data_IF_773847269831
#
_entry.id   IF_773847269831
#
_cell.length_a   1.000
_cell.length_b   1.000
_cell.length_c   1.000
_cell.angle_alpha   90.00
_cell.angle_beta   90.00
_cell.angle_gamma   90.00
#
_symmetry.space_group_name_H-M   'P 1'
#
loop_
_entity.id
_entity.type
_entity.pdbx_description
1 polymer ?
#
# COMPACT_ATOMS: atom_id res chain seq x y z
N UNK A 1 -4.37 -2.10 -0.28
CA UNK A 1 -5.21 -1.83 0.81
C UNK A 1 -6.53 -2.22 1.08
N UNK A 2 -7.22 -2.57 -0.51
CA UNK A 2 -8.60 -3.22 -0.38
C UNK A 2 -8.58 -4.69 0.54
N UNK A 3 -7.34 -5.50 0.40
CA UNK A 3 -7.80 -6.60 0.73
C UNK A 3 -7.16 -6.36 2.96
N UNK A 4 -6.48 -4.86 2.77
CA UNK A 4 -6.30 -4.99 4.64
C UNK A 4 -7.82 -4.26 5.13
N UNK A 5 -8.43 -3.36 4.59
CA UNK A 5 -9.55 -2.55 4.89
C UNK A 5 -10.73 -3.93 5.14
N UNK A 6 -10.83 -5.04 4.43
CA UNK A 6 -11.18 -5.79 4.43
C UNK A 6 -11.06 -7.30 5.28
N UNK A 7 -9.75 -7.06 6.17
CA UNK A 7 -9.57 -7.90 7.34
C UNK A 7 -9.09 -9.08 6.40
N UNK A 8 -8.87 -9.23 5.12
CA UNK A 8 -8.56 -10.51 4.09
C UNK A 8 -7.00 -10.58 3.70
N UNK A 9 -6.43 -9.80 4.56
CA UNK A 9 -4.58 -9.93 3.63
C UNK A 9 -4.13 -11.14 4.03
N UNK A 10 -4.74 -12.30 4.78
CA UNK A 10 -4.33 -13.91 4.80
C UNK A 10 -5.22 -14.47 3.49
N UNK A 11 -6.20 -14.34 3.79
CA UNK A 11 -7.16 -15.10 2.80
C UNK A 11 -6.74 -15.01 1.32
N UNK A 12 -6.33 -13.50 1.03
CA UNK A 12 -5.96 -13.16 -0.32
C UNK A 12 -4.27 -13.67 -0.48
N UNK A 13 -3.57 -14.29 0.39
CA UNK A 13 -2.25 -14.58 0.35
C UNK A 13 -1.08 -13.64 0.75
N UNK A 14 -1.55 -12.65 1.74
CA UNK A 14 -0.44 -11.52 2.07
C UNK A 14 -0.39 -12.36 3.09
N UNK A 15 1.08 -12.49 3.32
CA UNK A 15 1.58 -13.03 4.94
C UNK A 15 2.71 -11.40 5.36
N UNK A 16 1.93 -11.21 6.63
CA UNK A 16 2.49 -10.18 7.86
C UNK A 16 3.55 -10.68 8.11
N UNK A 17 4.35 -9.80 8.49
CA UNK A 17 5.63 -10.13 9.55
C UNK A 17 5.83 -8.57 10.08
N UNK A 18 6.53 -8.79 11.68
CA UNK A 18 7.31 -7.67 12.34
C UNK A 18 8.93 -7.75 12.15
N UNK A 19 9.26 -7.20 11.56
CA UNK A 19 10.63 -7.19 11.06
C UNK A 19 10.59 -8.76 10.28
N UNK A 20 11.43 -9.60 10.75
CA UNK A 20 11.31 -11.20 10.44
C UNK A 20 10.49 -12.01 10.68
N UNK A 21 9.36 -11.76 11.80
CA UNK A 21 8.73 -12.64 12.16
C UNK A 21 7.49 -12.43 11.98
N UNK A 22 6.83 -13.72 11.48
CA UNK A 22 5.16 -13.45 10.94
C UNK A 22 4.44 -13.64 12.31
N UNK A 23 3.57 -12.74 11.59
CA UNK A 23 2.77 -12.47 12.87
C UNK A 23 0.96 -12.37 12.09
N UNK A 24 -0.13 -12.31 13.00
CA UNK A 24 -1.33 -12.56 12.38
C UNK A 24 -1.48 -10.73 12.81
N UNK A 25 -2.31 -10.52 11.17
CA UNK A 25 -2.68 -8.76 11.03
C UNK A 25 -3.65 -8.27 11.72
N UNK A 26 -4.56 -8.81 12.76
CA UNK A 26 -4.80 -8.33 13.76
C UNK A 26 -4.60 -8.13 14.60
N UNK A 27 -3.33 -8.44 15.40
CA UNK A 27 -2.72 -7.89 16.39
C UNK A 27 -1.97 -6.61 16.21
N UNK A 28 -1.70 -5.91 14.85
CA UNK A 28 -0.82 -4.86 14.81
C UNK A 28 -1.67 -4.03 13.46
N UNK A 29 -2.36 -4.41 13.01
CA UNK A 29 -3.88 -3.57 12.20
C UNK A 29 -5.00 -4.19 12.67
N UNK A 30 -5.93 -2.96 13.12
CA UNK A 30 -7.28 -2.86 13.50
C UNK A 30 -7.89 -2.03 12.46
N UNK A 31 -9.16 -2.15 12.30
CA UNK A 31 -9.97 -1.97 11.29
C UNK A 31 -11.36 -1.33 11.81
N UNK A 32 -11.69 -0.40 11.44
CA UNK A 32 -12.94 0.60 12.07
C UNK A 32 -14.11 0.93 11.08
N UNK A 33 -15.08 -0.11 10.96
CA UNK A 33 -16.21 0.61 9.92
C UNK A 33 -16.43 1.86 9.97
N UNK A 34 -16.35 2.33 8.62
CA UNK A 34 -17.73 3.91 8.90
C UNK A 34 -18.88 3.13 8.53
N UNK A 35 -19.89 4.04 9.95
CA UNK A 35 -21.54 3.75 9.99
C UNK A 35 -22.06 4.24 8.31
N UNK A 36 -22.72 3.13 7.66
CA UNK A 36 -23.83 3.47 6.45
C UNK A 36 -23.07 3.84 5.45
N UNK A 37 -21.97 3.12 5.42
CA UNK A 37 -20.65 3.30 4.40
C UNK A 37 -19.53 2.20 4.41
N UNK A 38 -18.75 1.79 2.96
CA UNK A 38 -18.13 0.76 3.23
C UNK A 38 -16.08 1.33 3.23
N UNK A 39 -16.56 2.53 3.42
CA UNK A 39 -14.91 3.09 4.21
C UNK A 39 -14.35 2.76 5.09
N UNK A 40 -13.10 3.08 5.82
CA UNK A 40 -12.84 2.39 7.23
C UNK A 40 -11.78 3.03 7.59
N UNK A 41 -11.64 3.32 9.12
CA UNK A 41 -10.24 3.84 10.09
C UNK A 41 -9.04 3.00 9.88
N UNK A 42 -8.52 3.03 9.69
CA UNK A 42 -7.42 1.98 9.88
C UNK A 42 -6.01 2.41 11.02
N UNK A 43 -5.52 1.79 11.98
CA UNK A 43 -4.87 1.65 12.99
C UNK A 43 -3.52 1.13 12.57
N UNK A 44 -2.58 1.05 12.71
CA UNK A 44 -1.63 0.67 12.27
C UNK A 44 -0.05 0.79 13.22
N UNK A 45 -0.39 -0.21 13.98
CA UNK A 45 0.57 -0.13 15.21
C UNK A 45 2.56 -0.33 15.32
N UNK A 46 2.44 -0.31 14.42
CA UNK A 46 3.63 -0.50 13.55
C UNK A 46 4.54 -0.79 11.91
N UNK A 47 5.54 -0.36 11.74
CA UNK A 47 5.95 -0.72 10.65
C UNK A 47 5.95 -2.16 10.20
N UNK A 48 5.15 -2.76 9.13
CA UNK A 48 4.73 -3.86 9.48
C UNK A 48 5.65 -4.55 8.07
N UNK A 49 6.47 -5.38 7.36
CA UNK A 49 6.63 -6.50 6.15
C UNK A 49 5.71 -7.32 5.80
N UNK A 50 5.79 -7.37 4.47
CA UNK A 50 4.67 -7.79 3.90
C UNK A 50 5.47 -8.72 2.62
N UNK A 51 4.92 -9.77 2.78
CA UNK A 51 5.70 -10.97 1.94
C UNK A 51 3.76 -11.42 1.08
N UNK A 52 4.43 -11.31 -0.48
CA UNK A 52 3.38 -11.81 -1.35
C UNK A 52 3.89 -12.07 -2.17
N UNK A 53 3.26 -13.15 -3.03
CA UNK A 53 3.06 -13.98 -4.60
C UNK A 53 4.45 -14.32 -5.01
N UNK A 54 4.99 -14.93 -5.33
CA UNK A 54 6.67 -15.73 -5.51
C UNK A 54 8.06 -14.97 -4.89
N UNK A 55 7.83 -14.94 -3.23
CA UNK A 55 8.80 -14.01 -2.33
C UNK A 55 8.82 -12.52 -3.07
N UNK A 56 7.39 -11.54 -3.36
CA UNK A 56 7.39 -10.25 -3.59
C UNK A 56 7.69 -9.58 -1.71
N UNK A 57 8.78 -8.81 -1.90
CA UNK A 57 8.71 -8.43 -0.18
C UNK A 57 8.46 -6.77 -0.56
N UNK A 58 7.48 -6.25 0.44
CA UNK A 58 7.27 -4.62 0.95
C UNK A 58 6.84 -4.56 2.11
N UNK A 59 6.60 -3.14 2.44
CA UNK A 59 6.64 -3.10 3.79
C UNK A 59 5.38 -2.04 3.69
N UNK A 60 4.75 -1.57 4.33
CA UNK A 60 3.53 -0.52 5.11
C UNK A 60 3.66 -0.05 6.34
N UNK A 61 3.93 1.20 6.40
CA UNK A 61 4.33 2.25 7.81
C UNK A 61 3.02 3.46 7.73
N UNK A 62 2.76 3.55 9.03
CA UNK A 62 2.01 5.12 9.08
C UNK A 62 2.23 5.67 10.27
N UNK A 63 2.32 7.11 9.56
CA UNK A 63 3.05 8.36 10.61
C UNK A 63 1.86 9.18 11.10
N UNK A 64 0.57 8.62 11.19
CA UNK A 64 -0.57 9.26 12.29
C UNK A 64 -0.84 8.20 13.12
N UNK A 65 -1.88 8.63 13.81
CA UNK A 65 -2.66 7.44 14.80
C UNK A 65 -3.20 6.38 13.76
N UNK A 66 -3.94 7.03 12.83
CA UNK A 66 -4.83 6.58 12.29
C UNK A 66 -5.32 7.13 11.41
N UNK A 67 -5.46 6.11 9.72
CA UNK A 67 -5.68 6.37 8.61
C UNK A 67 -6.68 6.32 7.83
N UNK A 68 -7.49 6.72 6.98
CA UNK A 68 -9.17 6.72 6.56
C UNK A 68 -8.34 5.55 5.15
N UNK A 69 -9.36 4.97 4.90
CA UNK A 69 -9.55 4.00 3.52
C UNK A 69 -10.92 4.38 2.98
N UNK A 70 -10.69 4.69 1.63
CA UNK A 70 -12.07 4.69 0.64
C UNK A 70 -12.76 2.74 0.18
N UNK A 71 -13.75 2.72 -0.38
CA UNK A 71 -14.29 1.92 -1.30
C UNK A 71 -13.12 1.22 -1.90
N UNK A 72 -12.51 1.96 -2.67
CA UNK A 72 -11.53 1.69 -4.26
C UNK A 72 -10.43 1.47 -3.72
N UNK A 73 -9.84 0.93 -2.06
CA UNK A 73 -8.89 1.24 -1.50
C UNK A 73 -7.74 2.53 -1.55
N UNK A 74 -7.75 3.57 -2.31
CA UNK A 74 -7.33 5.03 -1.80
C UNK A 74 -7.10 5.29 0.08
N UNK A 75 -6.08 5.51 0.29
CA UNK A 75 -5.97 6.36 1.70
C UNK A 75 -5.59 7.62 1.99
N UNK A 76 -5.94 8.02 2.95
CA UNK A 76 -5.70 9.44 2.75
C UNK A 76 -5.55 9.53 4.38
N UNK A 77 -4.62 10.64 5.37
CA UNK A 77 -3.81 11.37 4.06
C UNK A 77 -2.96 10.18 3.56
N UNK A 78 -2.71 10.89 2.19
CA UNK A 78 -1.33 10.38 1.60
C UNK A 78 0.03 10.21 1.95
N UNK A 79 0.53 11.02 2.45
CA UNK A 79 1.68 11.51 2.52
C UNK A 79 1.99 10.53 4.47
N UNK A 80 1.01 10.03 4.87
CA UNK A 80 1.52 9.18 6.12
C UNK A 80 1.41 7.79 5.55
N UNK A 81 1.00 7.25 4.66
CA UNK A 81 0.80 6.03 4.57
C UNK A 81 1.88 5.28 3.31
N UNK A 82 2.99 5.11 4.07
CA UNK A 82 4.43 4.84 3.31
C UNK A 82 4.49 3.31 2.90
N UNK A 83 4.73 2.90 1.58
CA UNK A 83 4.87 1.74 1.09
C UNK A 83 6.22 1.41 0.46
N UNK A 84 6.73 0.46 0.97
CA UNK A 84 7.93 0.11 0.40
C UNK A 84 8.42 -0.94 -0.24
N UNK A 85 9.05 -1.25 -1.07
CA UNK A 85 9.40 -2.69 -1.93
C UNK A 85 8.37 -2.94 -2.91
N UNK A 86 8.01 -3.89 -3.78
CA UNK A 86 7.40 -4.44 -4.90
C UNK A 86 5.98 -3.68 -4.42
N UNK A 87 5.11 -3.18 -3.80
CA UNK A 87 4.07 -2.44 -3.94
C UNK A 87 3.96 -1.38 -3.62
N UNK A 88 5.18 -0.42 -2.96
CA UNK A 88 5.56 1.12 -3.37
C UNK A 88 5.96 1.06 -5.14
N UNK A 89 6.66 0.24 -5.57
CA UNK A 89 7.32 0.63 -7.12
C UNK A 89 6.02 0.43 -7.43
N UNK A 90 5.08 -0.54 -7.65
CA UNK A 90 3.86 -1.06 -8.23
C UNK A 90 2.84 0.78 -8.28
N UNK A 91 2.54 1.04 -7.35
CA UNK A 91 1.73 2.28 -6.96
C UNK A 91 2.51 3.85 -7.69
N UNK A 92 4.00 3.48 -8.03
CA UNK A 92 4.27 4.21 -8.01
C UNK A 92 4.69 4.22 -9.46
N UNK A 93 4.76 3.21 -10.23
CA UNK A 93 4.28 2.96 -11.50
C UNK A 93 3.13 3.57 -12.12
N UNK A 94 1.91 2.86 -11.67
CA UNK A 94 0.80 2.94 -11.94
C UNK A 94 0.37 4.56 -11.80
N UNK A 95 0.99 5.47 -10.93
CA UNK A 95 0.52 6.42 -10.68
C UNK A 95 1.53 7.86 -11.80
N UNK A 96 2.26 7.09 -12.99
CA UNK A 96 3.37 7.75 -13.30
C UNK A 96 2.48 7.88 -14.54
N UNK A 97 2.64 9.26 -15.71
CA UNK A 97 2.19 9.29 -16.99
C UNK A 97 3.20 8.19 -17.85
N UNK A 98 2.28 7.92 -18.91
CA UNK A 98 2.38 7.12 -19.67
C UNK A 98 3.67 7.01 -20.56
N UNK A 99 4.38 8.38 -20.53
CA UNK A 99 5.30 8.64 -21.24
C UNK A 99 6.24 9.05 -20.33
N UNK A 100 6.33 8.59 -18.43
CA UNK A 100 7.78 8.69 -18.18
C UNK A 100 9.02 8.06 -18.58
N UNK A 101 9.07 7.26 -18.78
CA UNK A 101 9.90 6.71 -19.76
C UNK A 101 10.23 6.82 -21.01
N UNK A 102 9.42 7.50 -21.76
CA UNK A 102 9.63 8.05 -23.08
C UNK A 102 10.46 9.37 -23.40
N UNK A 103 11.99 9.03 -23.07
CA UNK A 103 12.68 10.27 -23.15
C UNK A 103 12.40 11.28 -24.82
N UNK A 104 11.79 11.94 -25.16
CA UNK A 104 11.56 12.62 -26.63
C UNK A 104 13.43 12.77 -27.46
N UNK A 105 13.52 11.71 -27.87
CA UNK A 105 14.92 12.18 -28.95
C UNK A 105 14.24 13.57 -29.56
N UNK A 106 14.73 14.51 -28.89
CA UNK A 106 15.17 15.48 -30.03
C UNK A 106 15.67 15.43 -31.39
N UNK A 107 14.95 14.44 -32.14
CA UNK A 107 15.41 15.17 -33.54
C UNK A 107 15.65 16.40 -33.91
N UNK A 108 17.69 16.51 -33.60
CA UNK A 108 18.25 17.80 -34.25
C UNK A 108 17.72 17.74 -35.65
N UNK A 109 16.73 19.51 -36.07
CA UNK A 109 16.88 19.69 -36.99
C UNK A 109 18.32 20.43 -37.38
N UNK A 110 18.86 19.72 -38.18
CA UNK A 110 20.13 20.32 -38.98
C UNK A 110 19.35 21.35 -39.90
N UNK A 111 20.04 22.36 -40.02
CA UNK A 111 19.89 23.81 -41.06
C UNK A 111 20.02 23.35 -42.41
#
# INVERSE_FOLDING_TARGET
MRALAQEKLNKEGYRIHLGNNPVSPNRFIEVFPIENSNNVYVKLKSKLNILYKRGKQSSVENFTDEFYIDHFGNHSPPENVRFGGDLGKQRMGDALPLDFLLMKHKKSKSL
#
